data_IF_770731824701
#
_entry.id   IF_770731824701
#
_cell.length_a   1.000
_cell.length_b   1.000
_cell.length_c   1.000
_cell.angle_alpha   90.00
_cell.angle_beta   90.00
_cell.angle_gamma   90.00
#
_symmetry.space_group_name_H-M   'P 1'
#
loop_
_entity.id
_entity.type
_entity.pdbx_description
1 polymer ?
#
# COMPACT_ATOMS: atom_id res chain seq x y z
N UNK A 1 19.90 4.18 6.54
CA UNK A 1 18.30 4.94 6.32
C UNK A 1 17.49 5.27 7.27
N UNK A 2 17.17 6.02 7.01
CA UNK A 2 15.99 6.73 7.91
C UNK A 2 14.58 6.44 7.26
N UNK A 3 13.85 6.16 8.15
CA UNK A 3 12.33 5.55 7.90
C UNK A 3 11.78 5.91 6.48
N UNK A 4 11.88 7.49 6.63
CA UNK A 4 10.97 8.63 5.23
C UNK A 4 12.28 7.68 4.13
N UNK A 5 13.38 7.78 3.81
CA UNK A 5 14.60 6.80 2.94
C UNK A 5 13.56 5.58 2.69
N UNK A 6 13.57 4.86 3.38
CA UNK A 6 12.51 3.80 3.07
C UNK A 6 11.45 3.67 2.80
N UNK A 7 10.65 4.71 3.09
CA UNK A 7 9.11 5.25 2.34
C UNK A 7 9.33 5.88 0.97
N UNK A 8 10.33 6.49 0.18
CA UNK A 8 10.80 6.72 -0.83
C UNK A 8 11.15 5.95 -1.12
N UNK A 9 12.33 4.88 -1.23
CA UNK A 9 13.04 3.84 -2.12
C UNK A 9 11.63 2.63 -2.06
N UNK A 10 10.89 2.16 -1.30
CA UNK A 10 9.77 1.62 -1.62
C UNK A 10 8.48 2.46 -2.85
N UNK A 11 8.67 3.63 -2.94
CA UNK A 11 7.39 4.10 -3.38
C UNK A 11 8.10 4.25 -5.06
N UNK A 12 9.16 4.37 -5.41
CA UNK A 12 10.13 4.17 -6.38
C UNK A 12 10.08 2.70 -7.33
N UNK A 13 10.51 1.95 -6.30
CA UNK A 13 10.25 0.63 -6.89
C UNK A 13 8.98 -0.01 -7.09
N UNK A 14 8.15 0.55 -6.29
CA UNK A 14 6.84 0.33 -6.55
C UNK A 14 6.22 0.86 -7.99
N UNK A 15 6.46 2.10 -8.38
CA UNK A 15 6.01 2.52 -10.14
C UNK A 15 6.84 1.78 -11.08
N UNK A 16 7.76 1.02 -11.01
CA UNK A 16 8.58 0.61 -11.86
C UNK A 16 8.11 -1.35 -11.90
N UNK A 17 7.24 -1.81 -10.76
CA UNK A 17 6.65 -2.81 -11.01
C UNK A 17 5.55 -3.22 -11.78
N UNK A 18 5.07 -4.07 -12.74
CA UNK A 18 4.00 -4.81 -12.88
C UNK A 18 3.09 -5.00 -12.18
N UNK A 19 2.15 -5.28 -12.18
CA UNK A 19 0.56 -5.51 -11.32
C UNK A 19 0.74 -6.94 -10.47
N UNK A 20 1.21 -8.14 -11.76
CA UNK A 20 1.60 -8.78 -11.16
C UNK A 20 2.57 -9.48 -10.37
N UNK A 21 3.46 -8.80 -10.65
CA UNK A 21 4.94 -9.00 -9.40
C UNK A 21 4.52 -8.36 -8.30
N UNK A 22 3.68 -7.18 -8.19
CA UNK A 22 3.05 -6.54 -6.91
C UNK A 22 2.13 -7.46 -6.25
N UNK A 23 1.43 -8.09 -6.91
CA UNK A 23 0.35 -9.09 -6.63
C UNK A 23 0.86 -10.34 -5.73
N UNK A 24 1.86 -11.19 -6.52
CA UNK A 24 2.61 -12.07 -6.26
C UNK A 24 3.50 -11.80 -4.61
N UNK A 25 3.89 -10.18 -4.48
CA UNK A 25 4.85 -9.60 -3.56
C UNK A 25 4.04 -9.78 -2.42
N UNK A 26 2.91 -8.79 -2.31
CA UNK A 26 1.90 -9.05 -1.61
C UNK A 26 1.22 -10.12 -1.03
N UNK A 27 0.94 -11.04 -1.71
CA UNK A 27 0.54 -12.83 -1.69
C UNK A 27 1.53 -13.36 -0.32
N UNK A 28 2.34 -12.97 -0.75
CA UNK A 28 4.17 -13.69 0.04
C UNK A 28 4.11 -12.90 1.34
N UNK A 29 3.81 -11.70 2.10
CA UNK A 29 4.20 -10.87 2.65
C UNK A 29 3.09 -10.45 3.64
N UNK A 30 2.05 -10.12 3.05
CA UNK A 30 0.81 -9.73 3.79
C UNK A 30 -0.70 -10.74 4.30
N UNK A 31 -0.87 -11.25 5.17
CA UNK A 31 -2.21 -11.86 5.84
C UNK A 31 -3.42 -11.44 4.40
N UNK A 32 -3.83 -12.55 4.04
CA UNK A 32 -5.15 -13.00 3.27
C UNK A 32 -5.71 -12.09 3.24
N UNK A 33 -6.45 -11.74 4.52
CA UNK A 33 -7.37 -11.22 5.11
C UNK A 33 -7.53 -9.92 5.00
N UNK A 34 -6.36 -9.08 5.09
CA UNK A 34 -6.07 -7.84 4.91
C UNK A 34 -5.98 -7.53 3.11
N UNK A 35 -5.30 -8.21 2.34
CA UNK A 35 -5.54 -8.43 0.81
C UNK A 35 -7.48 -7.95 0.51
N UNK A 36 -7.53 -8.88 1.28
CA UNK A 36 -9.24 -9.59 0.71
C UNK A 36 -9.91 -8.05 1.25
N UNK A 37 -10.00 -7.29 2.36
CA UNK A 37 -10.40 -6.01 2.98
C UNK A 37 -9.99 -5.06 2.15
N UNK A 38 -8.80 -4.16 1.78
CA UNK A 38 -8.55 -3.59 0.60
C UNK A 38 -9.42 -3.83 -0.81
N UNK A 39 -9.31 -5.15 -0.88
CA UNK A 39 -9.96 -5.51 -2.43
C UNK A 39 -11.35 -5.02 -2.34
N UNK A 40 -11.85 -5.70 -1.37
CA UNK A 40 -13.56 -4.93 -0.80
C UNK A 40 -13.67 -3.50 -1.31
N UNK A 41 -12.56 -3.32 -0.14
CA UNK A 41 -13.03 -1.60 0.08
C UNK A 41 -13.03 -0.68 -0.96
N UNK A 42 -11.59 -0.88 -1.74
CA UNK A 42 -11.27 -0.54 -3.21
C UNK A 42 -12.69 -0.57 -3.88
N UNK A 43 -13.11 -1.45 -4.17
CA UNK A 43 -14.31 -1.86 -5.37
C UNK A 43 -15.66 -0.67 -4.72
N UNK A 44 -15.86 -0.83 -3.60
CA UNK A 44 -16.97 -0.16 -3.09
C UNK A 44 -16.54 1.39 -3.20
N UNK A 45 -15.03 1.58 -2.79
CA UNK A 45 -14.87 2.78 -3.20
C UNK A 45 -14.87 3.56 -4.65
N UNK A 46 -14.02 2.58 -5.74
CA UNK A 46 -13.97 2.94 -7.02
C UNK A 46 -15.38 3.24 -7.57
N UNK A 47 -16.52 2.58 -7.01
CA UNK A 47 -18.42 2.64 -7.35
C UNK A 47 -18.79 3.81 -6.90
N UNK A 48 -18.35 4.44 -5.56
CA UNK A 48 -18.96 5.53 -4.99
C UNK A 48 -17.98 6.41 -5.58
N UNK A 49 -17.08 6.83 -6.60
CA UNK A 49 -15.73 7.72 -6.93
C UNK A 49 -16.32 7.57 -8.69
N UNK A 50 -16.45 6.61 -9.17
CA UNK A 50 -16.90 6.73 -10.59
C UNK A 50 -15.61 6.14 -11.22
N UNK A 51 -14.76 5.59 -10.41
CA UNK A 51 -13.00 5.43 -11.08
C UNK A 51 -13.22 4.21 -11.85
N UNK A 52 -12.92 4.50 -12.93
CA UNK A 52 -13.45 2.91 -13.57
C UNK A 52 -11.35 2.95 -14.92
N UNK A 53 -11.26 1.58 -16.02
CA UNK A 53 -10.05 1.04 -15.93
C UNK A 53 -9.06 0.71 -15.36
N UNK A 54 -7.91 1.03 -15.73
CA UNK A 54 -6.82 0.55 -15.24
C UNK A 54 -6.72 1.38 -13.64
N UNK A 55 -7.41 2.25 -13.97
CA UNK A 55 -6.91 2.48 -12.14
C UNK A 55 -8.03 2.10 -11.22
N UNK A 56 -9.16 1.89 -11.70
CA UNK A 56 -9.89 0.76 -10.81
C UNK A 56 -9.19 -0.48 -10.36
N UNK A 57 -8.36 -1.13 -11.36
CA UNK A 57 -7.72 -2.62 -11.24
C UNK A 57 -6.46 -2.32 -10.23
N UNK A 58 -5.53 -1.25 -10.31
CA UNK A 58 -4.75 -1.04 -9.36
C UNK A 58 -4.93 -0.26 -8.34
N UNK A 59 -6.27 -0.10 -7.89
CA UNK A 59 -6.70 1.21 -6.94
C UNK A 59 -6.45 -0.20 -5.33
N UNK A 60 -7.14 -1.36 -5.48
CA UNK A 60 -6.29 -2.17 -3.83
C UNK A 60 -5.45 -2.35 -3.67
N UNK A 61 -4.04 -1.96 -4.75
CA UNK A 61 -2.83 -2.05 -4.14
C UNK A 61 -2.30 -0.78 -3.66
N UNK A 62 -2.57 0.03 -4.46
CA UNK A 62 -2.33 1.33 -4.23
C UNK A 62 -2.95 2.02 -2.54
N UNK A 63 -3.87 1.45 -2.43
CA UNK A 63 -4.57 1.68 -0.98
C UNK A 63 -3.51 1.27 0.13
N UNK A 64 -3.51 -0.46 -0.33
CA UNK A 64 -2.55 -1.37 0.67
C UNK A 64 -1.52 -0.38 0.78
N UNK A 65 -0.83 -0.06 -0.35
CA UNK A 65 0.71 0.65 -0.06
C UNK A 65 0.94 1.70 0.76
N UNK A 66 -0.12 2.38 0.42
CA UNK A 66 -0.63 3.65 1.03
C UNK A 66 -0.20 3.39 2.66
N UNK A 67 -0.99 2.00 3.22
CA UNK A 67 -1.64 1.58 4.73
C UNK A 67 -0.09 1.67 4.79
N UNK A 68 0.75 0.60 4.38
CA UNK A 68 2.11 0.13 4.65
C UNK A 68 2.96 1.17 4.85
N UNK A 69 3.07 1.95 3.78
CA UNK A 69 3.58 3.25 4.07
C UNK A 69 3.64 3.80 5.56
N UNK A 70 2.36 4.00 5.92
CA UNK A 70 2.41 4.99 6.96
C UNK A 70 2.47 4.00 8.17
N UNK A 71 2.25 2.85 7.92
CA UNK A 71 2.55 1.54 9.52
C UNK A 71 4.07 2.14 9.53
N UNK A 72 4.86 1.95 8.40
CA UNK A 72 6.21 2.19 8.18
C UNK A 72 6.62 3.60 9.22
N UNK A 73 6.26 4.60 8.71
CA UNK A 73 6.09 6.10 9.10
C UNK A 73 5.99 5.85 10.61
N UNK A 74 4.67 5.37 11.21
CA UNK A 74 4.18 5.62 12.55
C UNK A 74 5.37 4.47 13.83
N UNK A 75 5.60 3.62 12.63
CA UNK A 75 6.46 2.44 13.81
C UNK A 75 7.97 3.00 13.62
N UNK A 76 8.26 3.50 12.90
CA UNK A 76 9.97 3.65 12.81
C UNK A 76 9.82 5.39 13.49
N UNK A 77 9.30 5.99 13.41
CA UNK A 77 9.37 7.36 14.46
C UNK A 77 9.57 7.14 15.48
N UNK A 78 10.98 7.60 16.26
CA UNK A 78 11.75 7.26 17.35
C UNK A 78 10.66 7.32 18.21
N UNK A 79 10.21 6.97 19.83
CA UNK A 79 9.26 7.63 20.63
C UNK A 79 9.32 9.06 21.00
N UNK A 80 8.46 9.59 21.24
CA UNK A 80 8.57 10.93 21.15
C UNK A 80 9.54 11.11 22.83
N UNK A 81 10.48 11.15 22.97
CA UNK A 81 11.77 11.38 24.38
C UNK A 81 10.95 12.12 24.94
N UNK A 82 10.02 12.03 26.15
CA UNK A 82 9.69 12.70 26.99
C UNK A 82 10.90 13.76 27.26
N UNK A 83 11.06 14.52 27.75
CA UNK A 83 11.55 15.44 28.22
C UNK A 83 11.16 16.19 29.94
#
# INVERSE_FOLDING_TARGET
MTPEEIAEEFAEIFDELPVDQINEMLAKNIPFETIEFFSQYAEAFADGAGIKGETRSRLPNLLLFGYLIRVLEDRLLPEPQLS
#
